data_IF_272240806919
#
_entry.id   IF_272240806919
#
_cell.length_a   1.000
_cell.length_b   1.000
_cell.length_c   1.000
_cell.angle_alpha   90.00
_cell.angle_beta   90.00
_cell.angle_gamma   90.00
#
_symmetry.space_group_name_H-M   'P 1'
#
loop_
_entity.id
_entity.type
_entity.pdbx_description
1 polymer ?
#
# COMPACT_ATOMS: atom_id res chain seq x y z
N UNK A 1 14.64 12.20 -0.12
CA UNK A 1 13.43 11.91 0.45
C UNK A 1 13.03 12.41 2.26
N UNK A 2 12.18 12.70 2.43
CA UNK A 2 11.58 13.00 3.42
C UNK A 2 11.45 12.29 4.39
N UNK A 3 12.89 12.74 5.81
CA UNK A 3 12.51 11.41 6.94
C UNK A 3 11.08 11.36 7.52
N UNK A 4 9.92 12.23 7.52
CA UNK A 4 8.91 12.14 7.97
C UNK A 4 7.93 11.46 7.47
N UNK A 5 8.17 11.18 5.98
CA UNK A 5 7.37 9.75 5.03
C UNK A 5 7.70 8.36 5.49
N UNK A 6 9.46 8.54 5.68
CA UNK A 6 9.93 6.80 6.27
C UNK A 6 8.95 6.94 7.13
N UNK A 7 9.18 7.78 8.76
CA UNK A 7 8.38 7.43 10.07
C UNK A 7 7.41 7.00 9.93
N UNK A 8 6.46 8.04 9.10
CA UNK A 8 4.85 7.34 8.88
C UNK A 8 4.81 6.02 8.08
N UNK A 9 5.27 5.87 7.40
CA UNK A 9 5.43 4.59 6.59
C UNK A 9 5.20 3.27 7.71
N UNK A 10 7.14 3.37 8.20
CA UNK A 10 7.13 2.63 9.89
C UNK A 10 6.10 2.46 10.46
N UNK A 11 5.87 3.51 10.83
CA UNK A 11 4.66 3.50 12.03
C UNK A 11 3.20 2.44 11.66
N UNK A 12 2.91 2.91 9.92
CA UNK A 12 1.69 2.43 9.40
C UNK A 12 2.04 0.71 9.32
N UNK A 13 2.73 0.09 8.96
CA UNK A 13 3.62 -0.57 9.16
C UNK A 13 3.70 -1.44 10.28
N UNK A 14 4.40 -0.70 11.28
CA UNK A 14 4.20 -1.68 12.74
C UNK A 14 2.84 -1.98 13.26
N UNK A 15 1.51 -0.44 13.22
CA UNK A 15 0.23 -1.21 13.16
C UNK A 15 0.05 -1.98 12.75
N UNK A 16 -0.05 -2.20 11.08
CA UNK A 16 -0.41 -3.71 10.56
C UNK A 16 0.19 -4.48 10.94
N UNK A 17 1.54 -4.65 11.09
CA UNK A 17 1.88 -5.73 11.64
C UNK A 17 0.85 -6.12 13.67
N UNK A 18 1.16 -5.36 14.26
CA UNK A 18 0.03 -5.54 15.86
C UNK A 18 -1.19 -5.81 15.56
N UNK A 19 -1.89 -5.62 14.15
CA UNK A 19 -3.05 -5.36 13.75
C UNK A 19 -3.25 -7.03 13.57
N UNK A 20 -2.23 -7.79 12.59
CA UNK A 20 -2.03 -8.89 12.60
C UNK A 20 -1.50 -10.29 13.65
N UNK A 21 -0.70 -9.89 14.48
CA UNK A 21 -0.14 -10.62 15.58
C UNK A 21 -1.58 -10.50 16.52
N UNK A 22 -2.75 -9.81 16.87
CA UNK A 22 -3.57 -9.76 17.89
C UNK A 22 -5.10 -10.20 17.12
N UNK A 23 -4.86 -11.18 15.76
CA UNK A 23 -6.20 -11.98 14.87
C UNK A 23 -7.25 -11.03 15.20
N UNK A 24 -6.47 -9.13 14.95
CA UNK A 24 -7.90 -8.20 14.62
C UNK A 24 -7.89 -7.91 13.07
N UNK A 25 -7.25 -8.40 12.70
CA UNK A 25 -7.20 -8.72 10.87
C UNK A 25 -7.80 -10.21 10.59
N UNK A 26 -8.80 -10.34 9.79
CA UNK A 26 -8.91 -11.80 9.30
C UNK A 26 -8.02 -12.27 8.53
N UNK A 27 -7.42 -13.48 8.79
CA UNK A 27 -6.64 -14.47 7.93
C UNK A 27 -6.30 -14.29 6.72
N UNK A 28 -7.76 -14.13 5.78
CA UNK A 28 -7.90 -13.53 4.54
C UNK A 28 -7.67 -12.43 4.20
N UNK A 29 -7.39 -11.16 4.92
CA UNK A 29 -7.70 -10.05 4.44
C UNK A 29 -5.82 -9.57 3.43
N UNK A 30 -5.14 -10.48 3.75
CA UNK A 30 -3.97 -10.22 3.14
C UNK A 30 -4.22 -10.78 1.68
N UNK A 31 -4.69 -11.69 1.56
CA UNK A 31 -5.22 -12.67 0.14
C UNK A 31 -5.91 -12.04 -0.60
N UNK A 32 -7.41 -11.25 -0.16
CA UNK A 32 -8.54 -10.42 -0.62
C UNK A 32 -7.81 -9.19 -1.40
N UNK A 33 -7.04 -8.54 -0.36
CA UNK A 33 -5.78 -7.64 -0.55
C UNK A 33 -5.32 -7.84 -1.95
N UNK A 34 -4.47 -9.17 -2.01
CA UNK A 34 -3.45 -9.34 -3.09
C UNK A 34 -4.44 -9.74 -4.39
N UNK A 35 -5.40 -9.88 -4.53
CA UNK A 35 -6.02 -10.48 -5.22
C UNK A 35 -7.09 -8.87 -5.98
N UNK A 36 -7.38 -8.42 -5.09
CA UNK A 36 -7.95 -6.99 -5.87
C UNK A 36 -6.70 -6.21 -6.20
N UNK A 37 -5.17 -6.11 -5.59
CA UNK A 37 -4.03 -5.40 -6.26
C UNK A 37 -3.63 -6.27 -7.78
N UNK A 38 -3.69 -7.15 -8.11
CA UNK A 38 -3.43 -7.89 -8.53
C UNK A 38 -4.99 -7.95 -9.99
N UNK A 39 -6.01 -7.53 -9.76
CA UNK A 39 -6.95 -7.32 -10.62
C UNK A 39 -7.54 -5.88 -11.11
N UNK A 40 -6.76 -4.41 -9.82
CA UNK A 40 -6.86 -3.43 -10.24
C UNK A 40 -5.66 -2.77 -10.74
N UNK A 41 -4.47 -3.32 -10.94
CA UNK A 41 -2.94 -3.31 -11.00
C UNK A 41 -2.66 -2.00 -11.93
N UNK A 42 -3.71 -2.18 -13.20
CA UNK A 42 -4.06 -1.38 -14.49
C UNK A 42 -4.48 0.01 -13.52
N UNK A 43 -5.12 0.49 -12.85
CA UNK A 43 -6.14 1.62 -12.17
C UNK A 43 -4.52 2.24 -11.19
N UNK A 44 -3.39 1.18 -10.81
CA UNK A 44 -2.06 2.11 -10.41
C UNK A 44 -1.50 3.08 -11.41
N UNK A 45 -1.18 1.90 -13.12
CA UNK A 45 -1.06 2.63 -14.11
C UNK A 45 -1.61 4.54 -14.40
N UNK A 46 -2.36 3.99 -14.48
CA UNK A 46 -3.57 5.47 -15.03
C UNK A 46 -3.36 6.27 -13.79
N UNK A 47 -3.41 6.19 -12.61
CA UNK A 47 -3.04 6.57 -11.74
C UNK A 47 -1.69 7.60 -11.29
N UNK A 48 -1.20 6.52 -11.97
CA UNK A 48 0.56 7.34 -12.16
C UNK A 48 0.90 8.12 -13.37
N UNK A 49 0.21 7.72 -14.48
CA UNK A 49 0.06 8.84 -15.61
C UNK A 49 -0.58 9.80 -15.48
N UNK A 50 -1.92 9.86 -14.65
CA UNK A 50 -2.75 11.54 -14.03
C UNK A 50 -1.40 11.81 -12.99
N UNK A 51 -1.29 10.97 -12.06
CA UNK A 51 -0.14 12.06 -11.12
C UNK A 51 1.02 12.67 -11.94
N UNK A 52 1.74 12.23 -13.34
CA UNK A 52 2.50 12.52 -14.07
C UNK A 52 2.06 14.51 -14.86
N UNK A 53 1.18 14.15 -15.03
CA UNK A 53 0.71 14.97 -16.43
C UNK A 53 -0.06 16.45 -15.26
N UNK A 54 -0.05 15.98 -14.24
CA UNK A 54 -0.85 17.05 -13.22
C UNK A 54 0.60 17.27 -12.08
N UNK A 55 1.07 16.89 -11.89
CA UNK A 55 2.43 17.44 -11.30
C UNK A 55 2.95 18.95 -11.17
N UNK A 56 2.91 19.23 -12.50
CA UNK A 56 3.21 20.52 -12.78
C UNK A 56 1.99 21.81 -13.31
N UNK A 57 0.76 21.04 -12.93
CA UNK A 57 -0.20 22.44 -12.81
C UNK A 57 -0.68 22.14 -11.48
N UNK A 58 -0.59 21.38 -10.29
CA UNK A 58 -1.56 21.14 -9.58
C UNK A 58 -0.67 20.58 -8.44
N UNK A 59 0.71 21.27 -7.60
CA UNK A 59 1.44 20.74 -6.45
C UNK A 59 0.66 19.95 -5.62
N UNK A 60 -0.16 20.16 -5.17
CA UNK A 60 -1.47 19.73 -4.31
C UNK A 60 -1.90 18.32 -4.41
N UNK A 61 -2.70 18.17 -5.40
CA UNK A 61 -2.69 16.88 -6.16
C UNK A 61 -2.21 16.03 -6.11
N UNK A 62 -0.75 16.61 -6.96
CA UNK A 62 0.39 15.69 -7.27
C UNK A 62 0.67 15.01 -6.04
N UNK A 63 1.23 15.90 -4.54
CA UNK A 63 1.39 15.18 -3.50
C UNK A 63 0.56 14.55 -3.16
N UNK A 64 -1.33 14.93 -2.81
CA UNK A 64 -2.14 13.62 -2.11
C UNK A 64 -2.00 12.08 -3.07
N UNK A 65 -1.74 12.44 -4.59
CA UNK A 65 -1.59 11.00 -5.69
C UNK A 65 -0.77 10.37 -5.12
N UNK A 66 0.63 11.36 -4.85
CA UNK A 66 1.84 10.34 -4.69
C UNK A 66 1.83 9.50 -3.17
N UNK A 67 1.15 10.71 -2.07
CA UNK A 67 1.00 9.72 -1.12
C UNK A 67 -0.12 8.42 -0.84
N UNK A 68 -1.13 8.72 -1.76
CA UNK A 68 -1.93 7.60 -2.19
C UNK A 68 -1.61 6.22 -2.60
N UNK A 69 -0.33 6.78 -3.48
CA UNK A 69 0.34 5.34 -4.57
C UNK A 69 1.55 4.89 -3.53
N UNK A 70 2.39 5.73 -3.03
CA UNK A 70 2.75 5.15 -1.77
C UNK A 70 2.05 3.82 -0.72
N UNK A 71 0.80 4.71 -0.15
CA UNK A 71 0.06 3.65 0.95
C UNK A 71 -0.20 2.49 0.22
N UNK A 72 -0.69 2.53 -1.13
CA UNK A 72 -1.29 1.22 -1.59
C UNK A 72 0.02 0.62 -2.21
N UNK A 73 0.91 1.04 -2.59
CA UNK A 73 2.48 0.48 -2.96
C UNK A 73 2.86 -0.48 -1.73
N UNK A 74 2.72 0.10 -0.43
CA UNK A 74 3.27 -0.28 0.96
C UNK A 74 2.86 -1.23 1.64
N UNK A 75 0.96 -1.00 1.45
CA UNK A 75 0.10 -2.18 1.64
C UNK A 75 -0.10 -3.33 0.73
N UNK A 76 0.41 -3.35 -0.49
CA UNK A 76 0.59 -4.55 -1.17
C UNK A 76 2.19 -5.00 -0.72
N UNK A 77 2.92 -4.51 -0.49
CA UNK A 77 3.81 -5.25 0.12
C UNK A 77 4.06 -5.56 1.17
N UNK A 78 3.46 -5.06 1.70
CA UNK A 78 2.76 -5.75 3.76
C UNK A 78 2.11 -6.27 3.12
N UNK A 79 0.90 -6.83 2.30
CA UNK A 79 0.23 -8.37 2.51
C UNK A 79 0.82 -9.54 1.54
N UNK A 80 2.24 -9.12 1.09
CA UNK A 80 3.19 -9.87 -0.14
C UNK A 80 3.24 -10.79 1.03
N UNK A 81 4.20 -9.83 2.24
CA UNK A 81 5.00 -10.42 3.05
C UNK A 81 4.11 -11.36 4.20
N UNK A 82 2.86 -10.59 4.32
CA UNK A 82 2.19 -11.30 5.40
C UNK A 82 1.36 -12.15 4.78
N UNK A 83 0.95 -12.40 3.53
CA UNK A 83 0.15 -13.54 3.40
C UNK A 83 0.79 -15.01 3.77
N UNK A 84 -0.06 -16.01 3.83
CA UNK A 84 0.31 -17.29 4.63
C UNK A 84 1.17 -17.87 3.68
N UNK A 85 2.44 -18.20 4.46
CA UNK A 85 3.63 -18.66 3.92
C UNK A 85 2.96 -20.16 4.16
N UNK A 86 2.80 -20.63 2.69
CA UNK A 86 2.68 -22.23 2.68
C UNK A 86 3.63 -22.78 2.88
N UNK A 87 4.53 -22.47 3.79
CA UNK A 87 5.78 -23.17 4.86
C UNK A 87 5.36 -24.42 5.76
N UNK A 88 4.20 -24.51 5.85
CA UNK A 88 3.64 -25.55 7.28
C UNK A 88 2.07 -25.59 6.27
N UNK A 89 2.54 -26.64 4.54
CA UNK A 89 1.54 -27.83 4.99
C UNK A 89 2.31 -28.77 4.03
#
# INVERSE_FOLDING_TARGET
MNKIALSIMLILFGVLLLLKNSNLLPDNFANTYLDLANHYWPTLIILFGIHLLVKDKLKIVSRVLSWLILILLGLWLFCHLAGPNNWVT
#
